data_IF_141056734511
#
_entry.id   IF_141056734511
#
_cell.length_a   1.000
_cell.length_b   1.000
_cell.length_c   1.000
_cell.angle_alpha   90.00
_cell.angle_beta   90.00
_cell.angle_gamma   90.00
#
_symmetry.space_group_name_H-M   'P 1'
#
loop_
_entity.id
_entity.type
_entity.pdbx_description
1 polymer ?
#
# COMPACT_ATOMS: atom_id res chain seq x y z
N UNK A 1 -43.72 -49.96 -5.88
CA UNK A 1 -42.28 -48.98 -6.22
C UNK A 1 -42.10 -47.57 -6.71
N UNK A 2 -43.29 -46.88 -5.99
CA UNK A 2 -42.97 -45.38 -5.97
C UNK A 2 -42.73 -44.68 -4.55
N UNK A 3 -41.98 -45.61 -4.02
CA UNK A 3 -41.78 -44.45 -2.36
C UNK A 3 -40.00 -44.89 -2.55
N UNK A 4 -39.69 -45.58 -2.93
CA UNK A 4 -37.75 -45.42 -3.88
C UNK A 4 -37.40 -44.28 -4.13
N UNK A 5 -37.81 -43.41 -5.10
CA UNK A 5 -37.56 -42.64 -5.79
C UNK A 5 -37.24 -40.95 -5.22
N UNK A 6 -38.27 -41.21 -3.92
CA UNK A 6 -38.18 -39.98 -2.68
C UNK A 6 -36.93 -39.05 -2.15
N UNK A 7 -36.55 -40.93 -1.38
CA UNK A 7 -35.39 -40.90 -0.97
C UNK A 7 -34.38 -40.68 -1.20
N UNK A 8 -33.62 -41.30 -2.59
CA UNK A 8 -32.66 -40.73 -3.29
C UNK A 8 -32.52 -38.98 -3.76
N UNK A 9 -33.71 -38.31 -3.89
CA UNK A 9 -33.42 -37.36 -4.05
C UNK A 9 -33.04 -35.73 -3.04
N UNK A 10 -33.45 -36.28 -1.45
CA UNK A 10 -33.33 -35.74 -0.19
C UNK A 10 -31.72 -36.32 -0.04
N UNK A 11 -31.02 -37.32 -0.49
CA UNK A 11 -29.61 -37.60 0.09
C UNK A 11 -28.51 -36.04 -0.91
N UNK A 12 -29.08 -35.70 -1.89
CA UNK A 12 -28.14 -34.69 -2.57
C UNK A 12 -27.57 -33.63 -2.15
N UNK A 13 -28.94 -33.01 -1.35
CA UNK A 13 -28.51 -31.57 -1.25
C UNK A 13 -27.90 -31.37 0.54
N UNK A 14 -26.92 -32.36 0.74
CA UNK A 14 -26.35 -32.11 1.79
C UNK A 14 -24.70 -32.47 1.87
N UNK A 15 -24.23 -32.03 0.38
CA UNK A 15 -22.91 -32.10 -0.29
C UNK A 15 -22.17 -30.68 -0.73
N UNK A 16 -22.64 -30.00 -0.11
CA UNK A 16 -21.80 -28.23 -0.56
C UNK A 16 -22.11 -27.40 0.70
N UNK A 17 -21.23 -27.75 1.77
CA UNK A 17 -21.04 -27.03 3.11
C UNK A 17 -19.94 -27.65 3.67
N UNK A 18 -18.90 -27.39 3.32
CA UNK A 18 -17.44 -27.71 4.42
C UNK A 18 -16.88 -26.14 3.98
N UNK A 19 -17.32 -24.83 4.58
CA UNK A 19 -15.77 -24.04 4.47
C UNK A 19 -14.73 -25.07 4.49
N UNK A 20 -13.91 -24.58 3.78
CA UNK A 20 -12.40 -24.96 3.71
C UNK A 20 -12.06 -24.21 5.09
N UNK A 21 -11.87 -25.06 5.86
CA UNK A 21 -10.82 -24.73 7.50
C UNK A 21 -9.51 -24.49 6.71
N UNK A 22 -9.31 -23.56 6.63
CA UNK A 22 -7.34 -23.43 6.35
C UNK A 22 -7.16 -23.27 7.92
N UNK A 23 -6.83 -24.39 8.04
CA UNK A 23 -5.63 -24.37 9.63
C UNK A 23 -4.95 -23.02 9.44
N UNK A 24 -4.57 -22.24 10.68
CA UNK A 24 -4.15 -21.57 11.16
C UNK A 24 -2.56 -21.02 10.40
N UNK A 25 -1.86 -22.45 10.28
CA UNK A 25 -0.55 -22.63 9.58
C UNK A 25 -0.45 -22.58 7.82
N UNK A 26 -1.41 -22.81 7.28
CA UNK A 26 -1.69 -22.56 5.74
C UNK A 26 -1.85 -21.26 5.31
N UNK A 27 -2.03 -20.26 6.02
CA UNK A 27 -1.99 -18.52 5.41
C UNK A 27 -1.26 -18.03 5.42
N UNK A 28 -0.27 -17.53 4.41
CA UNK A 28 0.56 -17.08 3.98
C UNK A 28 0.93 -15.34 4.93
N UNK A 29 1.85 -15.13 5.41
CA UNK A 29 1.96 -13.42 5.54
C UNK A 29 2.09 -12.92 4.00
N UNK A 30 1.34 -11.74 4.54
CA UNK A 30 1.50 -10.58 3.25
C UNK A 30 2.42 -9.50 3.53
N UNK A 31 2.81 -8.91 2.60
CA UNK A 31 4.22 -7.81 3.03
C UNK A 31 3.24 -7.32 1.95
N UNK A 32 3.18 -6.60 1.88
CA UNK A 32 3.07 -5.22 0.70
C UNK A 32 3.82 -4.18 0.94
N UNK A 33 4.52 -3.50 -0.55
CA UNK A 33 5.71 -2.92 -0.60
C UNK A 33 5.12 -1.95 -1.35
N UNK A 34 5.09 -1.02 -1.28
CA UNK A 34 4.49 -0.02 -2.14
C UNK A 34 5.78 1.83 -1.97
N UNK A 35 6.00 1.75 -3.12
CA UNK A 35 7.41 2.97 -3.11
C UNK A 35 6.60 3.98 -4.03
N UNK A 36 6.24 5.58 -3.37
CA UNK A 36 5.47 6.25 -3.79
C UNK A 36 6.22 7.18 -5.51
N UNK A 37 5.09 7.20 -6.09
CA UNK A 37 6.14 7.91 -7.69
C UNK A 37 7.38 7.26 -7.87
N UNK A 38 7.64 6.32 -7.50
CA UNK A 38 8.64 5.31 -8.44
C UNK A 38 8.00 4.68 -10.09
N UNK A 39 9.02 5.22 -10.58
CA UNK A 39 9.03 4.80 -12.25
C UNK A 39 9.06 3.27 -12.46
N UNK A 40 8.28 2.85 -13.40
CA UNK A 40 8.40 1.42 -13.31
C UNK A 40 10.22 0.99 -14.17
N UNK A 41 10.32 1.90 -14.93
CA UNK A 41 11.90 2.18 -15.74
C UNK A 41 12.54 2.50 -14.74
N UNK A 42 12.20 2.63 -13.25
CA UNK A 42 13.48 3.24 -12.59
C UNK A 42 14.15 1.62 -11.80
N UNK A 43 13.82 0.58 -11.86
CA UNK A 43 13.99 -0.98 -11.40
C UNK A 43 15.45 -1.20 -12.49
N UNK A 44 16.45 -2.03 -12.36
CA UNK A 44 17.42 -2.45 -12.75
C UNK A 44 16.95 -4.16 -13.64
N UNK A 45 16.11 -4.89 -12.85
CA UNK A 45 15.39 -6.02 -13.94
C UNK A 45 14.24 -5.32 -14.97
N UNK A 46 13.62 -3.95 -14.65
CA UNK A 46 12.64 -3.50 -15.72
C UNK A 46 13.78 -2.51 -17.06
N UNK A 47 15.11 -2.42 -16.73
CA UNK A 47 16.15 -2.71 -17.45
C UNK A 47 16.49 -1.07 -17.43
N UNK A 48 16.60 -0.60 -16.03
CA UNK A 48 17.43 0.88 -15.98
C UNK A 48 18.70 0.37 -15.40
N UNK A 49 19.63 1.57 -16.55
CA UNK A 49 21.16 1.21 -17.02
C UNK A 49 21.93 2.44 -15.73
N UNK A 50 21.17 3.62 -15.12
CA UNK A 50 21.24 4.06 -14.55
C UNK A 50 20.99 3.76 -12.99
N UNK A 51 20.01 3.64 -11.75
CA UNK A 51 19.47 3.35 -10.93
C UNK A 51 20.19 1.46 -10.77
N UNK A 52 20.55 1.49 -9.27
CA UNK A 52 20.96 0.26 -8.98
C UNK A 52 20.01 -0.48 -8.16
N UNK A 53 19.41 -1.44 -8.36
CA UNK A 53 18.42 -1.96 -7.40
C UNK A 53 18.72 -3.52 -7.16
N UNK A 54 20.02 -3.88 -6.69
CA UNK A 54 20.60 -5.57 -6.97
C UNK A 54 19.49 -6.32 -5.73
N UNK A 55 19.13 -5.68 -4.75
CA UNK A 55 18.25 -6.91 -4.35
C UNK A 55 16.64 -6.97 -5.17
N UNK A 56 16.34 -6.26 -5.29
CA UNK A 56 15.24 -6.26 -6.01
C UNK A 56 15.40 -6.72 -7.01
N UNK A 57 16.22 -6.62 -7.81
CA UNK A 57 16.82 -7.17 -9.41
C UNK A 57 17.00 -9.18 -9.11
N UNK A 58 17.53 -9.09 -7.92
CA UNK A 58 17.68 -10.87 -6.96
C UNK A 58 16.18 -11.44 -6.90
N UNK A 59 15.36 -10.50 -6.01
CA UNK A 59 13.81 -10.92 -5.78
C UNK A 59 13.01 -11.06 -7.04
N UNK A 60 13.22 -10.30 -7.98
CA UNK A 60 12.39 -10.59 -9.05
C UNK A 60 12.90 -11.97 -9.69
N UNK A 61 14.17 -12.20 -9.24
CA UNK A 61 14.36 -13.82 -9.86
C UNK A 61 13.70 -15.18 -9.37
N UNK A 62 13.01 -14.58 -8.37
CA UNK A 62 12.47 -15.69 -7.17
C UNK A 62 11.20 -15.73 -7.53
N UNK A 63 10.82 -14.06 -8.27
CA UNK A 63 9.07 -14.30 -7.88
C UNK A 63 8.84 -14.49 -9.81
N UNK A 64 7.34 -13.57 -9.30
CA UNK A 64 6.37 -13.11 -10.98
C UNK A 64 6.35 -11.54 -11.09
N UNK A 65 7.26 -11.34 -12.14
CA UNK A 65 7.53 -9.81 -12.85
C UNK A 65 6.27 -9.54 -13.50
N UNK A 66 5.17 -8.76 -13.57
CA UNK A 66 4.10 -8.38 -13.77
C UNK A 66 4.39 -7.14 -15.01
N UNK A 67 4.59 -7.68 -16.48
CA UNK A 67 5.43 -6.47 -17.13
C UNK A 67 4.29 -5.62 -17.63
N UNK A 68 2.91 -5.84 -17.83
CA UNK A 68 1.95 -5.11 -17.15
C UNK A 68 0.88 -4.59 -17.27
N UNK A 69 1.28 -4.16 -15.54
CA UNK A 69 1.09 -3.89 -14.63
C UNK A 69 0.54 -2.30 -14.45
N UNK A 70 -0.87 -1.94 -14.41
CA UNK A 70 -1.47 -0.33 -14.24
C UNK A 70 -1.66 -0.22 -12.98
N UNK A 71 -0.90 0.99 -12.28
CA UNK A 71 -2.04 2.07 -11.61
C UNK A 71 -3.10 2.42 -11.47
N UNK A 72 -4.50 1.80 -11.07
CA UNK A 72 -5.73 2.18 -11.07
C UNK A 72 -5.64 4.03 -11.40
N UNK A 73 -5.09 4.84 -10.54
CA UNK A 73 -4.64 6.24 -11.18
C UNK A 73 -3.28 6.41 -10.91
N UNK A 74 -3.02 8.47 -11.74
CA UNK A 74 -1.56 8.66 -11.61
C UNK A 74 -1.55 9.32 -10.69
N UNK A 75 -2.51 9.61 -9.92
CA UNK A 75 -2.41 10.00 -8.28
C UNK A 75 -2.09 9.31 -7.61
N UNK A 76 -1.63 9.67 -6.17
CA UNK A 76 -1.48 8.52 -5.33
C UNK A 76 -2.35 8.15 -4.39
N UNK A 77 -3.13 9.61 -3.93
CA UNK A 77 -4.43 8.94 -3.22
C UNK A 77 -5.74 8.42 -4.29
N UNK A 78 -5.97 8.69 -4.86
CA UNK A 78 -6.84 7.44 -5.88
C UNK A 78 -6.57 6.50 -5.94
N UNK A 79 -4.88 6.14 -6.46
CA UNK A 79 -4.70 4.98 -6.75
C UNK A 79 -4.24 4.25 -4.94
N UNK A 80 -4.14 4.67 -4.25
CA UNK A 80 -4.31 3.99 -3.01
C UNK A 80 -5.73 3.67 -2.46
N UNK A 81 -6.68 4.75 -3.05
CA UNK A 81 -7.96 4.52 -2.11
C UNK A 81 -8.40 3.10 -3.78
N UNK A 82 -8.04 3.16 -4.60
CA UNK A 82 -8.58 1.80 -5.63
C UNK A 82 -7.46 0.45 -4.85
N UNK A 83 -6.39 0.25 -4.87
CA UNK A 83 -5.43 -0.64 -3.90
C UNK A 83 -6.25 -0.77 -2.89
N UNK A 84 -6.62 -0.45 -1.70
CA UNK A 84 -7.23 -0.66 -0.55
C UNK A 84 -8.83 -1.30 -0.55
N UNK A 85 -9.59 -0.24 -1.33
CA UNK A 85 -11.05 -0.74 -1.69
C UNK A 85 -11.22 -1.80 -2.89
N UNK A 86 -10.72 -1.97 -3.92
CA UNK A 86 -10.78 -2.69 -5.00
C UNK A 86 -11.76 -2.11 -5.77
N UNK A 87 -12.20 -0.61 -5.63
CA UNK A 87 -13.27 -0.08 -6.05
C UNK A 87 -11.60 0.72 -7.12
N UNK A 88 -12.68 1.01 -8.54
CA UNK A 88 -12.11 2.18 -9.40
C UNK A 88 -12.22 3.39 -8.69
N UNK A 89 -12.00 4.64 -9.35
CA UNK A 89 -11.70 6.04 -8.50
C UNK A 89 -14.08 6.35 -8.99
N UNK A 90 -14.50 6.41 -9.91
CA UNK A 90 -15.67 6.59 -9.95
C UNK A 90 -16.57 6.25 -8.96
N UNK A 91 -16.32 4.99 -8.09
CA UNK A 91 -17.32 4.25 -7.18
C UNK A 91 -17.25 4.65 -5.86
N UNK A 92 -15.38 5.34 -5.94
CA UNK A 92 -15.12 5.38 -4.08
C UNK A 92 -15.09 6.98 -4.48
N UNK A 93 -14.99 7.33 -5.32
CA UNK A 93 -15.08 8.96 -5.25
C UNK A 93 -14.08 10.15 -5.10
N UNK A 94 -12.45 9.38 -4.50
CA UNK A 94 -11.45 10.00 -4.48
C UNK A 94 -10.77 10.11 -5.74
N UNK A 95 -11.26 11.29 -6.75
CA UNK A 95 -10.45 11.39 -7.86
C UNK A 95 -8.62 11.79 -8.19
N UNK A 96 -8.56 13.07 -7.41
CA UNK A 96 -7.58 13.56 -7.45
C UNK A 96 -6.92 13.86 -5.85
N UNK A 97 -5.53 13.77 -5.52
CA UNK A 97 -5.31 14.45 -4.28
C UNK A 97 -5.55 16.50 -4.65
N UNK A 98 -5.95 16.59 -3.14
CA UNK A 98 -6.91 18.30 -3.31
C UNK A 98 -8.39 18.38 -4.09
N UNK A 99 -8.37 19.10 -4.74
CA UNK A 99 -9.03 19.86 -5.43
C UNK A 99 -9.15 19.16 -6.94
N UNK A 100 -10.32 18.80 -7.14
CA UNK A 100 -10.62 18.20 -8.96
C UNK A 100 -10.71 20.17 -9.88
N UNK A 101 -11.00 20.53 -8.88
CA UNK A 101 -10.90 22.00 -9.89
C UNK A 101 -9.55 22.53 -10.16
N UNK A 102 -9.60 22.51 -11.45
CA UNK A 102 -7.84 23.31 -11.82
C UNK A 102 -8.45 24.35 -13.00
N UNK A 103 -7.34 25.14 -12.90
CA UNK A 103 -7.50 26.73 -13.85
C UNK A 103 -8.40 27.58 -12.88
N UNK A 104 -8.81 28.60 -14.11
CA UNK A 104 -9.36 29.61 -13.61
C UNK A 104 -11.21 29.53 -13.88
N UNK A 105 -11.92 29.52 -12.62
CA UNK A 105 -13.36 29.36 -12.85
C UNK A 105 -13.83 30.45 -14.06
N UNK A 106 -13.58 31.28 -14.59
CA UNK A 106 -13.96 31.57 -15.54
C UNK A 106 -13.52 31.75 -16.55
N UNK A 107 -12.69 30.64 -16.87
CA UNK A 107 -12.28 29.93 -18.21
C UNK A 107 -12.44 28.13 -18.51
N UNK A 108 -12.89 27.91 -17.13
CA UNK A 108 -13.57 26.48 -17.10
C UNK A 108 -14.65 25.82 -17.84
N UNK A 109 -13.95 25.39 -18.83
CA UNK A 109 -15.28 25.09 -20.02
C UNK A 109 -16.12 23.59 -19.02
N UNK A 110 -15.30 22.91 -18.10
CA UNK A 110 -15.95 21.57 -17.61
C UNK A 110 -16.40 22.06 -16.24
N UNK A 111 -17.42 21.14 -15.28
CA UNK A 111 -17.59 21.47 -14.54
C UNK A 111 -16.91 19.68 -14.05
N UNK A 112 -16.04 20.14 -13.13
CA UNK A 112 -15.24 19.09 -12.03
C UNK A 112 -15.69 18.25 -11.61
N UNK A 113 -15.81 16.66 -11.79
CA UNK A 113 -16.68 15.92 -10.71
C UNK A 113 -16.05 16.04 -9.18
N UNK A 114 -17.23 16.17 -8.68
CA UNK A 114 -16.68 15.98 -6.96
C UNK A 114 -15.46 15.22 -5.97
N UNK A 115 -14.77 16.09 -6.05
CA UNK A 115 -13.92 14.85 -5.04
C UNK A 115 -14.02 14.94 -3.84
N UNK A 116 -13.66 13.83 -3.66
CA UNK A 116 -13.86 13.25 -2.25
C UNK A 116 -12.39 13.48 -1.29
N UNK A 117 -11.87 13.71 -0.50
CA UNK A 117 -10.95 13.94 0.19
C UNK A 117 -10.32 12.77 0.89
N UNK A 118 -11.18 11.76 1.16
CA UNK A 118 -11.00 10.46 1.94
C UNK A 118 -11.42 9.33 1.06
N UNK A 119 -11.18 7.96 1.56
CA UNK A 119 -11.98 7.02 1.28
C UNK A 119 -13.40 6.87 2.15
N UNK A 120 -14.72 6.51 2.11
CA UNK A 120 -15.00 6.70 2.82
C UNK A 120 -15.33 5.30 3.71
N UNK A 121 -15.19 5.52 4.69
CA UNK A 121 -15.48 4.60 6.14
C UNK A 121 -16.31 3.23 6.05
N UNK A 122 -17.31 3.12 5.45
CA UNK A 122 -18.10 2.61 5.17
C UNK A 122 -17.65 1.90 3.67
N UNK A 123 -16.67 1.44 3.41
CA UNK A 123 -16.26 1.13 1.93
C UNK A 123 -14.96 0.41 3.25
N UNK A 124 -15.45 -0.87 2.94
CA UNK A 124 -14.83 -2.49 3.38
C UNK A 124 -13.45 -2.87 2.26
N UNK A 125 -12.53 -2.05 3.64
CA UNK A 125 -10.82 -2.21 2.76
C UNK A 125 -10.50 -3.80 2.60
N UNK A 126 -9.41 -4.03 2.25
CA UNK A 126 -8.21 -4.98 2.45
C UNK A 126 -8.11 -4.99 3.42
N UNK A 127 -7.45 -4.44 4.34
CA UNK A 127 -7.25 -4.70 5.52
C UNK A 127 -8.20 -4.95 6.38
N UNK A 128 -8.98 -4.24 6.21
CA UNK A 128 -10.30 -4.98 7.07
C UNK A 128 -10.95 -6.47 6.85
N UNK A 129 -10.66 -6.79 5.43
CA UNK A 129 -11.00 -8.09 5.04
C UNK A 129 -10.02 -9.35 5.77
N UNK A 130 -8.50 -9.19 5.66
CA UNK A 130 -7.47 -9.71 6.22
C UNK A 130 -8.06 -9.95 7.50
N UNK A 131 -8.26 -8.94 8.38
CA UNK A 131 -8.61 -8.70 9.47
C UNK A 131 -9.39 -9.61 10.01
N UNK A 132 -10.53 -9.59 9.41
CA UNK A 132 -11.82 -9.98 9.91
C UNK A 132 -11.12 -11.70 9.65
N UNK A 133 -10.41 -12.11 8.77
CA UNK A 133 -9.77 -13.33 8.48
C UNK A 133 -8.70 -13.71 9.64
N UNK A 134 -8.37 -12.56 10.42
CA UNK A 134 -7.82 -13.57 11.69
C UNK A 134 -6.36 -13.03 11.62
N UNK A 135 -5.84 -12.17 10.44
CA UNK A 135 -4.64 -11.84 10.54
C UNK A 135 -4.66 -10.17 11.29
N UNK A 136 -2.91 -10.39 12.01
CA UNK A 136 -2.73 -8.81 12.06
C UNK A 136 -2.18 -8.20 11.26
N UNK A 137 -2.80 -6.90 11.50
CA UNK A 137 -2.85 -5.99 10.41
C UNK A 137 -1.79 -4.61 10.80
N UNK A 138 -0.80 -4.36 9.94
CA UNK A 138 -0.11 -2.76 10.13
C UNK A 138 -0.03 -2.15 8.83
N UNK A 139 0.50 -0.83 9.50
CA UNK A 139 1.06 0.38 8.31
C UNK A 139 1.88 0.71 8.28
N UNK A 140 3.00 0.55 7.75
CA UNK A 140 4.56 1.51 8.14
C UNK A 140 4.71 2.87 7.11
N UNK A 141 4.53 3.76 7.25
CA UNK A 141 4.81 5.33 6.45
C UNK A 141 3.15 5.60 5.36
N UNK A 142 3.02 5.78 4.34
CA UNK A 142 2.41 6.61 4.10
C UNK A 142 0.73 6.24 3.94
N UNK A 143 0.12 6.33 4.36
CA UNK A 143 -1.74 6.23 4.05
C UNK A 143 -1.98 7.14 2.88
N UNK A 144 -2.35 8.02 3.22
CA UNK A 144 -3.19 9.47 2.26
C UNK A 144 -4.44 9.00 1.98
N UNK A 145 -5.34 7.89 2.54
CA UNK A 145 -6.91 7.91 1.95
C UNK A 145 -7.90 7.74 3.30
N UNK A 146 -7.01 8.20 4.42
CA UNK A 146 -7.78 8.56 5.88
C UNK A 146 -7.12 9.28 6.62
N UNK A 147 -7.47 9.78 7.60
CA UNK A 147 -6.87 10.70 8.79
C UNK A 147 -5.90 9.43 9.72
N UNK A 148 -6.82 7.98 10.21
CA UNK A 148 -6.29 7.46 10.73
C UNK A 148 -5.89 5.61 9.87
N UNK A 149 -5.55 5.21 9.59
CA UNK A 149 -5.50 3.77 9.24
C UNK A 149 -5.91 2.89 9.97
N UNK A 150 -5.97 2.93 11.40
CA UNK A 150 -6.87 2.31 12.67
C UNK A 150 -8.45 2.27 12.08
N UNK A 151 -9.08 3.06 11.65
CA UNK A 151 -10.84 3.25 11.45
C UNK A 151 -11.16 2.29 10.24
N UNK A 152 -10.12 1.92 9.48
CA UNK A 152 -9.80 0.95 8.03
C UNK A 152 -9.19 -0.18 8.16
N UNK A 153 -9.03 -0.96 9.03
CA UNK A 153 -8.76 -2.25 9.28
C UNK A 153 -7.39 -2.16 10.03
N UNK A 154 -6.68 -1.18 10.26
CA UNK A 154 -5.14 -1.49 10.76
C UNK A 154 -5.24 -1.52 11.83
N UNK A 155 -4.20 -2.32 12.78
CA UNK A 155 -4.23 -2.93 14.05
C UNK A 155 -2.72 -2.20 14.77
N UNK A 156 -1.96 -1.95 13.67
CA UNK A 156 -0.65 -0.85 14.04
C UNK A 156 -0.02 0.08 12.85
N UNK A 157 -0.27 1.34 13.32
CA UNK A 157 -0.08 2.53 12.50
C UNK A 157 1.26 2.68 13.13
N UNK A 158 2.84 3.14 12.06
CA UNK A 158 3.60 3.75 12.48
C UNK A 158 3.81 4.55 10.56
N UNK A 159 2.89 6.13 11.46
CA UNK A 159 3.99 7.28 10.13
C UNK A 159 2.61 7.67 9.22
N UNK A 160 1.38 6.78 9.68
CA UNK A 160 0.31 6.67 8.15
C UNK A 160 -0.45 7.60 8.44
N UNK A 161 -0.83 8.73 7.25
CA UNK A 161 -2.21 9.68 8.15
C UNK A 161 -2.38 9.80 6.63
N UNK A 162 -3.51 10.58 6.34
CA UNK A 162 -3.74 11.38 5.48
C UNK A 162 -2.73 13.08 4.94
N UNK A 163 -1.71 12.75 5.23
CA UNK A 163 -0.43 13.33 4.83
C UNK A 163 0.21 12.45 2.79
N UNK A 164 0.74 13.47 2.17
CA UNK A 164 1.13 12.38 0.98
C UNK A 164 2.21 12.65 0.93
N UNK A 165 2.97 13.55 1.47
CA UNK A 165 4.62 13.76 1.44
C UNK A 165 4.87 13.70 2.99
N UNK A 166 6.78 13.74 3.32
CA UNK A 166 7.21 13.83 4.64
C UNK A 166 6.94 15.18 4.75
N UNK A 167 6.31 15.79 4.70
CA UNK A 167 6.44 17.18 4.90
C UNK A 167 7.70 18.07 4.83
N UNK A 168 7.83 19.34 5.17
CA UNK A 168 8.71 20.34 4.54
C UNK A 168 10.36 20.21 5.05
N UNK A 169 10.62 19.67 6.08
CA UNK A 169 11.51 18.59 6.71
C UNK A 169 12.01 17.73 6.26
N UNK A 170 11.44 16.86 5.66
CA UNK A 170 11.49 16.01 4.21
C UNK A 170 12.30 14.61 5.23
N UNK A 171 13.00 13.92 4.56
CA UNK A 171 13.06 12.51 4.93
C UNK A 171 13.87 12.10 6.57
N UNK A 172 14.65 13.24 7.29
CA UNK A 172 15.74 13.04 7.92
C UNK A 172 14.79 13.66 9.30
N UNK A 173 14.84 12.63 10.64
CA UNK A 173 14.39 13.37 11.47
C UNK A 173 15.25 14.33 12.43
N UNK A 174 14.02 15.50 13.00
CA UNK A 174 12.83 14.76 13.67
C UNK A 174 11.66 15.10 12.49
N UNK A 175 11.10 13.99 12.31
CA UNK A 175 10.07 14.18 11.44
C UNK A 175 9.00 15.14 11.84
N UNK A 176 8.07 15.62 10.79
CA UNK A 176 6.83 16.03 10.81
C UNK A 176 5.60 15.02 10.14
N UNK A 177 5.94 14.06 10.74
CA UNK A 177 4.87 12.97 10.15
C UNK A 177 4.00 12.43 11.55
N UNK A 178 2.69 12.46 11.40
CA UNK A 178 1.73 11.65 12.53
C UNK A 178 2.00 10.47 12.66
N UNK A 179 1.94 9.90 13.85
CA UNK A 179 1.83 8.60 14.34
C UNK A 179 3.69 8.09 14.22
N UNK A 180 4.48 8.57 14.47
CA UNK A 180 5.94 8.50 14.39
C UNK A 180 6.59 9.31 15.54
N UNK A 181 7.55 8.84 16.13
CA UNK A 181 7.93 9.15 17.51
C UNK A 181 9.57 9.40 16.60
N UNK A 182 10.26 10.45 16.66
CA UNK A 182 11.30 10.74 16.87
C UNK A 182 12.25 10.35 18.18
N UNK A 183 13.59 9.47 17.21
CA UNK A 183 14.22 8.70 18.41
C UNK A 183 15.43 9.30 17.86
N UNK A 184 16.19 9.23 16.94
CA UNK A 184 17.31 9.40 16.67
C UNK A 184 17.73 10.88 15.91
N UNK A 185 18.31 12.32 16.05
CA UNK A 185 18.56 13.10 15.23
C UNK A 185 19.52 12.64 13.68
N UNK A 186 18.55 12.88 12.34
CA UNK A 186 19.11 12.54 11.26
C UNK A 186 19.10 11.53 10.96
N UNK A 187 18.51 10.33 11.69
CA UNK A 187 17.36 8.84 10.76
C UNK A 187 17.07 9.29 9.68
N UNK A 188 17.03 8.31 9.00
CA UNK A 188 16.75 8.86 7.40
C UNK A 188 15.32 7.78 7.66
N UNK A 189 14.03 8.55 7.16
CA UNK A 189 12.60 7.97 7.50
C UNK A 189 12.77 6.47 6.55
N UNK A 190 13.06 6.18 5.69
CA UNK A 190 12.88 5.35 4.58
C UNK A 190 13.53 3.76 5.37
N UNK A 191 14.60 4.28 6.19
CA UNK A 191 15.17 3.30 7.22
C UNK A 191 14.49 2.80 8.07
N UNK A 192 14.06 3.98 9.13
CA UNK A 192 13.26 3.97 10.02
C UNK A 192 12.12 3.21 9.71
N UNK A 193 10.95 3.11 9.00
CA UNK A 193 10.04 2.64 8.30
C UNK A 193 10.29 1.09 8.10
N UNK A 194 11.41 0.56 7.11
CA UNK A 194 12.18 -0.88 7.62
C UNK A 194 12.77 -1.57 8.47
N UNK A 195 13.07 -0.50 9.35
CA UNK A 195 13.04 -1.20 10.88
C UNK A 195 12.01 -1.42 11.78
N UNK A 196 10.98 -0.88 11.36
CA UNK A 196 9.97 -0.91 12.18
C UNK A 196 8.80 -2.05 11.34
N UNK A 197 9.07 -2.41 10.46
CA UNK A 197 8.68 -3.33 9.94
C UNK A 197 8.77 -5.07 10.09
N UNK A 198 10.25 -4.74 10.01
CA UNK A 198 11.27 -6.24 10.62
C UNK A 198 10.83 -6.27 12.17
N UNK A 199 10.91 -5.39 13.30
CA UNK A 199 10.36 -5.62 14.51
C UNK A 199 9.12 -5.96 14.51
N UNK A 200 7.89 -5.15 13.47
CA UNK A 200 6.86 -5.82 13.51
C UNK A 200 6.89 -7.45 13.21
N UNK A 201 7.22 -7.78 11.99
CA UNK A 201 7.49 -9.05 11.11
C UNK A 201 8.15 -10.20 12.38
N UNK A 202 9.10 -9.74 13.21
CA UNK A 202 9.42 -10.46 14.16
C UNK A 202 8.71 -11.22 15.45
N UNK A 203 8.10 -9.97 15.76
CA UNK A 203 7.03 -10.49 16.84
C UNK A 203 5.66 -10.88 16.20
N UNK A 204 5.90 -11.15 15.02
CA UNK A 204 4.03 -11.73 14.88
C UNK A 204 4.55 -13.00 14.16
N UNK A 205 5.16 -13.60 13.68
CA UNK A 205 5.97 -14.55 12.86
C UNK A 205 5.09 -16.21 13.41
N UNK A 206 4.73 -15.67 14.67
CA UNK A 206 3.33 -17.09 14.78
C UNK A 206 2.45 -16.98 14.50
N UNK A 207 1.78 -15.93 13.96
CA UNK A 207 0.29 -15.62 13.15
C UNK A 207 0.40 -14.94 12.19
N UNK A 208 -0.72 -15.26 11.38
CA UNK A 208 -0.82 -14.56 10.18
C UNK A 208 -0.53 -13.74 10.17
N UNK A 209 -0.11 -12.59 9.54
CA UNK A 209 0.12 -11.03 9.44
C UNK A 209 0.38 -10.19 8.10
N UNK A 210 -0.80 -9.54 7.84
CA UNK A 210 -0.38 -8.28 6.67
C UNK A 210 0.18 -7.23 7.16
N UNK A 211 1.75 -6.77 6.51
CA UNK A 211 2.56 -5.36 6.59
C UNK A 211 2.51 -5.07 5.16
N UNK A 212 1.81 -3.57 5.66
CA UNK A 212 1.97 -2.79 4.11
C UNK A 212 2.89 -1.77 5.07
N UNK A 213 4.40 -1.72 3.94
CA UNK A 213 5.55 -0.80 3.89
C UNK A 213 5.13 0.17 2.74
N UNK A 214 5.08 0.98 3.49
CA UNK A 214 4.07 1.79 2.26
C UNK A 214 4.93 3.43 2.57
N UNK A 215 5.97 3.25 1.36
CA UNK A 215 7.56 4.36 1.38
C UNK A 215 7.02 5.74 1.02
N UNK A 216 7.58 6.90 2.26
CA UNK A 216 7.35 8.73 1.66
C UNK A 216 7.72 8.43 0.07
N UNK A 217 9.22 7.58 0.18
CA UNK A 217 10.06 7.58 -1.30
C UNK A 217 9.56 7.04 -2.33
N UNK A 218 9.86 7.78 -3.51
CA UNK A 218 10.86 8.45 -3.71
C UNK A 218 9.82 9.92 -3.84
N UNK A 219 8.90 10.47 -3.46
CA UNK A 219 7.88 11.55 -3.47
C UNK A 219 8.71 12.82 -3.00
N UNK A 220 8.88 14.12 -3.43
CA UNK A 220 8.86 15.27 -2.94
C UNK A 220 9.09 15.64 -1.31
N UNK A 221 9.83 16.20 -0.79
CA UNK A 221 11.34 16.92 -1.31
C UNK A 221 12.14 15.97 -1.58
N UNK A 222 12.93 15.99 -2.41
CA UNK A 222 14.11 14.77 -2.79
C UNK A 222 15.07 14.90 -1.80
N UNK A 223 15.25 14.01 -1.18
CA UNK A 223 16.09 13.26 -0.29
C UNK A 223 16.91 12.09 -0.42
N UNK A 224 18.16 12.28 -0.11
CA UNK A 224 18.70 10.73 0.25
C UNK A 224 19.90 10.71 0.67
N UNK A 225 20.11 9.81 1.48
CA UNK A 225 21.65 9.79 2.13
C UNK A 225 22.89 10.48 1.62
N UNK A 226 23.41 11.17 2.13
CA UNK A 226 24.76 11.85 1.13
C UNK A 226 26.15 10.36 0.87
N UNK A 227 25.93 9.37 1.12
CA UNK A 227 26.78 8.47 0.86
C UNK A 227 26.64 8.02 -0.79
N UNK A 228 25.01 7.71 -0.77
CA UNK A 228 24.33 7.24 -1.47
C UNK A 228 24.33 8.34 -2.82
N UNK A 229 23.72 9.74 -2.51
CA UNK A 229 24.05 11.27 -3.36
C UNK A 229 25.01 10.83 -4.28
N UNK A 230 26.53 10.88 -3.34
CA UNK A 230 27.65 10.37 -3.73
C UNK A 230 28.15 9.60 -4.86
N UNK A 231 27.71 8.91 -4.58
CA UNK A 231 28.05 7.09 -5.49
C UNK A 231 27.03 8.01 -6.94
N UNK A 232 25.88 8.36 -7.26
CA UNK A 232 25.42 8.47 -8.05
C UNK A 232 26.01 9.97 -8.71
N UNK A 233 26.47 10.49 -8.09
CA UNK A 233 27.02 12.23 -8.45
C UNK A 233 28.31 12.08 -9.59
N UNK A 234 28.73 11.06 -9.58
CA UNK A 234 29.98 10.28 -10.44
C UNK A 234 29.79 9.46 -11.52
N UNK A 235 28.06 9.04 -12.02
CA UNK A 235 27.37 8.42 -12.81
C UNK A 235 27.49 9.33 -13.88
N UNK A 236 27.84 9.17 -15.19
CA UNK A 236 26.77 9.48 -16.68
C UNK A 236 25.55 9.37 -15.97
N UNK A 237 24.71 10.80 -16.15
CA UNK A 237 23.63 10.59 -16.88
C UNK A 237 23.34 9.81 -18.25
N UNK A 238 22.29 9.19 -18.37
CA UNK A 238 21.80 9.06 -19.39
C UNK A 238 20.47 10.04 -19.84
#
# INVERSE_FOLDING_TARGET
MKNIFFIVSFLLIFSCNNPAHFSKSDRPNIILINVDDLGWKDLGFMGSQYYETPFLDEFAKQGMVFTNAYASAANCAPSRASLFSGLNTPRHGVYTVGSSKRGDKRTRKLVPAKNKKYLNDSIYTLPEMLKSAGYVTANFGKWHIGKDPKTQGIDHNIGGSNKGNPGKDGYFSPYKIDFIKNEKPGEYLTDRLTNETITFIKKNIASPFFANLSFYSVHTPIQGKKSWIKNYASKNGV
#
